data_IF_463562971729
#
_entry.id   IF_463562971729
#
_cell.length_a   1.000
_cell.length_b   1.000
_cell.length_c   1.000
_cell.angle_alpha   90.00
_cell.angle_beta   90.00
_cell.angle_gamma   90.00
#
_symmetry.space_group_name_H-M   'P 1'
#
loop_
_entity.id
_entity.type
_entity.pdbx_description
1 polymer ?
#
# COMPACT_ATOMS: atom_id res chain seq x y z
N UNK A 1 -9.40 -14.72 -2.17
CA UNK A 1 -8.54 -13.70 -1.29
C UNK A 1 -8.86 -13.73 0.44
N UNK A 2 -9.79 -13.66 1.21
CA UNK A 2 -9.92 -14.13 2.08
C UNK A 2 -10.09 -15.26 2.64
N UNK A 3 -9.88 -16.34 1.94
CA UNK A 3 -9.37 -18.11 2.10
C UNK A 3 -8.09 -17.74 2.93
N UNK A 4 -7.35 -17.01 1.45
CA UNK A 4 -5.83 -16.84 1.67
C UNK A 4 -5.54 -16.49 3.01
N UNK A 5 -6.32 -14.94 3.77
CA UNK A 5 -6.23 -14.52 4.95
C UNK A 5 -5.79 -15.36 6.11
N UNK A 6 -7.52 -16.41 6.12
CA UNK A 6 -7.80 -17.68 6.61
C UNK A 6 -6.15 -18.43 6.74
N UNK A 7 -6.17 -19.10 5.84
CA UNK A 7 -4.31 -19.69 5.92
C UNK A 7 -3.35 -19.13 6.56
N UNK A 8 -3.49 -17.86 6.15
CA UNK A 8 -2.33 -16.95 7.14
C UNK A 8 -2.49 -17.09 8.28
N UNK A 9 -3.47 -16.96 9.07
CA UNK A 9 -3.87 -16.99 10.72
C UNK A 9 -4.30 -15.72 11.32
N UNK A 10 -5.18 -14.90 10.06
CA UNK A 10 -5.72 -13.85 10.35
C UNK A 10 -7.49 -14.32 10.64
N UNK A 11 -7.90 -14.10 11.25
CA UNK A 11 -9.41 -14.13 11.59
C UNK A 11 -9.99 -13.68 11.01
N UNK A 12 -11.62 -13.74 11.03
CA UNK A 12 -12.46 -13.04 10.68
C UNK A 12 -12.72 -11.60 10.69
N UNK A 13 -12.54 -11.51 11.94
CA UNK A 13 -12.75 -10.11 12.95
C UNK A 13 -11.80 -9.16 12.83
N UNK A 14 -10.63 -10.17 12.49
CA UNK A 14 -9.02 -9.44 12.42
C UNK A 14 -8.83 -8.37 11.27
N UNK A 15 -8.99 -9.35 10.11
CA UNK A 15 -8.41 -8.78 8.94
C UNK A 15 -9.35 -9.16 8.00
N UNK A 16 -9.87 -8.58 6.67
CA UNK A 16 -10.63 -8.94 5.20
C UNK A 16 -9.66 -8.59 4.28
N UNK A 17 -9.84 -8.91 3.18
CA UNK A 17 -9.37 -8.63 1.76
C UNK A 17 -10.13 -7.24 1.63
N UNK A 18 -11.46 -7.15 2.16
CA UNK A 18 -11.70 -5.93 1.86
C UNK A 18 -11.37 -4.32 2.78
N UNK A 19 -10.95 -4.85 3.92
CA UNK A 19 -10.28 -4.38 5.32
C UNK A 19 -8.84 -3.72 4.79
N UNK A 20 -8.05 -4.83 3.93
CA UNK A 20 -6.50 -4.93 3.48
C UNK A 20 -6.56 -3.66 2.40
N UNK A 21 -7.76 -3.79 1.33
CA UNK A 21 -7.60 -2.75 -0.03
C UNK A 21 -7.46 -1.28 0.87
N UNK A 22 -9.28 -1.32 1.55
CA UNK A 22 -9.09 -0.10 2.71
C UNK A 22 -7.67 0.58 3.11
N UNK A 23 -7.16 -0.02 4.10
CA UNK A 23 -5.85 0.61 4.86
C UNK A 23 -5.06 0.69 3.26
N UNK A 24 -4.63 -0.09 2.22
CA UNK A 24 -3.73 0.12 1.46
C UNK A 24 -4.52 1.57 0.73
N UNK A 25 -5.33 1.37 0.11
CA UNK A 25 -6.22 3.01 -0.38
C UNK A 25 -5.85 4.07 0.66
N UNK A 26 -6.08 4.12 1.71
CA UNK A 26 -5.72 5.00 2.68
C UNK A 26 -4.12 5.65 2.92
N UNK A 27 -3.14 4.45 2.79
CA UNK A 27 -2.06 4.53 3.08
C UNK A 27 -1.03 5.52 1.61
N UNK A 28 -1.86 4.66 0.52
CA UNK A 28 -1.04 5.50 -0.40
C UNK A 28 -1.57 6.71 -0.85
N UNK A 29 -2.65 6.77 -0.78
CA UNK A 29 -3.06 8.22 -0.48
C UNK A 29 -2.41 9.18 0.02
N UNK A 30 -2.76 8.56 1.04
CA UNK A 30 -1.70 9.89 2.32
C UNK A 30 -0.66 9.66 2.23
N UNK A 31 0.37 9.33 0.97
CA UNK A 31 1.54 9.23 1.37
C UNK A 31 1.72 11.07 0.27
N UNK A 32 0.66 10.77 -0.87
CA UNK A 32 1.08 11.93 -2.05
C UNK A 32 1.82 11.56 -2.83
N UNK A 33 2.82 10.63 -2.79
CA UNK A 33 3.78 9.96 -3.83
C UNK A 33 3.34 9.17 -5.22
N UNK A 34 2.02 9.21 -5.19
CA UNK A 34 1.42 7.92 -6.17
C UNK A 34 0.10 9.27 -7.06
N UNK A 35 0.25 8.89 -8.49
CA UNK A 35 -1.01 9.41 -9.14
C UNK A 35 -2.15 8.32 -9.05
N UNK A 36 -3.44 9.61 -8.64
CA UNK A 36 -4.58 8.86 -8.17
C UNK A 36 -5.12 8.13 -9.57
N UNK A 37 -4.73 7.73 -10.59
CA UNK A 37 -4.94 6.65 -11.25
C UNK A 37 -4.35 5.32 -11.05
N UNK A 38 -2.92 5.75 -10.98
CA UNK A 38 -1.93 4.58 -10.58
C UNK A 38 -2.82 3.82 -9.49
N UNK A 39 -3.50 4.43 -8.31
CA UNK A 39 -3.93 3.95 -6.98
C UNK A 39 -5.31 3.10 -7.54
N UNK A 40 -6.14 3.72 -8.08
CA UNK A 40 -7.27 2.89 -8.41
C UNK A 40 -6.84 2.15 -9.43
N UNK A 41 -6.05 2.02 -10.47
CA UNK A 41 -5.88 0.68 -11.04
C UNK A 41 -5.42 -0.41 -10.10
N UNK A 42 -3.98 0.10 -8.87
CA UNK A 42 -4.25 -0.83 -8.32
C UNK A 42 -4.41 -1.52 -7.12
N UNK A 43 -6.02 -0.74 -6.92
CA UNK A 43 -7.08 -1.27 -6.23
C UNK A 43 -8.00 -2.43 -6.72
N UNK A 44 -7.77 -2.64 -8.31
CA UNK A 44 -9.19 -3.04 -9.23
C UNK A 44 -10.43 -2.65 -8.79
N UNK A 45 -10.37 -1.18 -8.78
CA UNK A 45 -11.76 -1.16 -9.47
C UNK A 45 -11.78 -1.38 -11.29
N UNK A 46 -12.25 -2.35 -12.05
CA UNK A 46 -11.86 -2.33 -12.98
C UNK A 46 -12.41 -1.83 -13.83
N UNK A 47 -11.96 -0.78 -14.85
CA UNK A 47 -12.08 -0.07 -15.38
C UNK A 47 -13.31 -0.25 -16.66
N UNK A 48 -14.41 0.63 -16.63
CA UNK A 48 -15.49 0.13 -17.23
C UNK A 48 -15.11 -0.36 -18.94
N UNK A 49 -14.12 0.65 -19.20
CA UNK A 49 -13.78 0.87 -20.80
C UNK A 49 -12.46 0.05 -20.94
N UNK A 50 -12.54 -1.00 -21.64
CA UNK A 50 -11.49 -2.07 -21.85
C UNK A 50 -10.53 -1.52 -22.96
N UNK A 51 -11.44 -0.08 -24.04
CA UNK A 51 -10.43 0.09 -24.81
C UNK A 51 -9.15 1.19 -24.20
N UNK A 52 -10.02 1.78 -23.56
CA UNK A 52 -9.05 2.97 -22.73
C UNK A 52 -7.95 2.22 -22.08
N UNK A 53 -8.42 0.86 -21.23
CA UNK A 53 -7.64 -0.11 -20.38
C UNK A 53 -6.68 -0.79 -21.26
N UNK A 54 -6.49 -0.69 -22.77
CA UNK A 54 -5.64 -1.25 -23.59
C UNK A 54 -4.33 -0.56 -24.14
N UNK A 55 -4.90 1.25 -24.06
CA UNK A 55 -4.11 2.29 -24.40
C UNK A 55 -2.93 2.62 -22.68
N UNK A 56 -3.72 2.99 -21.72
CA UNK A 56 -3.45 3.22 -20.41
C UNK A 56 -3.07 1.96 -19.61
N UNK A 57 -2.66 1.01 -20.31
CA UNK A 57 -2.19 -0.23 -19.26
C UNK A 57 -0.91 -0.15 -19.67
N UNK A 58 0.11 0.69 -19.88
CA UNK A 58 1.79 1.01 -20.36
C UNK A 58 1.94 1.76 -19.31
N UNK A 59 0.96 3.27 -19.37
CA UNK A 59 0.83 4.54 -18.67
C UNK A 59 1.31 4.72 -16.96
N UNK A 60 0.71 3.51 -16.41
CA UNK A 60 1.57 3.50 -14.77
C UNK A 60 2.02 2.52 -14.39
N UNK A 61 2.23 1.27 -15.29
CA UNK A 61 2.82 0.16 -14.85
C UNK A 61 3.64 -0.05 -13.67
N UNK A 62 4.78 1.21 -14.40
CA UNK A 62 6.17 1.16 -13.59
C UNK A 62 5.64 1.89 -12.33
N UNK A 63 5.01 2.76 -12.23
CA UNK A 63 4.43 3.57 -11.17
C UNK A 63 3.84 2.57 -10.25
N UNK A 64 2.88 1.76 -10.70
CA UNK A 64 2.21 0.40 -9.60
C UNK A 64 3.37 -0.09 -8.82
N UNK A 65 4.52 -0.87 -10.03
CA UNK A 65 5.35 -1.81 -9.35
C UNK A 65 6.12 -0.78 -8.57
N UNK A 66 6.59 0.42 -8.53
CA UNK A 66 6.73 0.84 -7.77
C UNK A 66 6.06 1.33 -5.74
N UNK A 67 5.28 1.43 -6.06
CA UNK A 67 4.41 1.67 -4.98
C UNK A 67 3.80 0.57 -4.45
N UNK A 68 4.02 -0.61 -5.53
CA UNK A 68 3.75 -2.05 -4.23
C UNK A 68 5.00 -2.03 -3.47
N UNK A 69 6.45 -1.75 -4.36
CA UNK A 69 7.84 -2.03 -3.75
C UNK A 69 7.48 -1.35 -2.07
N UNK A 70 7.18 0.39 -2.20
CA UNK A 70 7.54 1.05 -1.52
C UNK A 70 6.33 0.76 0.03
N UNK A 71 5.48 0.13 -0.31
CA UNK A 71 4.49 -0.57 0.21
C UNK A 71 5.34 -1.24 1.33
N UNK A 72 5.44 -2.84 0.54
CA UNK A 72 6.59 -3.39 0.98
C UNK A 72 7.73 -3.00 1.90
N UNK A 73 8.67 -2.09 1.90
CA UNK A 73 9.37 -1.33 2.63
C UNK A 73 9.00 -1.03 3.78
N UNK A 74 8.13 0.03 3.65
CA UNK A 74 7.21 0.42 4.87
C UNK A 74 6.92 -0.41 5.90
N UNK A 75 6.14 -1.68 5.66
CA UNK A 75 5.27 -2.89 6.21
C UNK A 75 6.84 -3.25 6.52
N UNK A 76 8.09 -3.75 6.50
CA UNK A 76 9.54 -3.89 6.81
C UNK A 76 10.16 -3.07 7.55
N UNK A 77 10.38 -2.03 7.67
CA UNK A 77 10.44 -1.00 8.68
C UNK A 77 9.12 -1.33 9.88
N UNK A 78 8.09 -1.47 10.07
CA UNK A 78 7.41 -1.18 10.60
C UNK A 78 7.88 -2.56 11.16
N UNK A 79 7.91 -3.77 10.79
CA UNK A 79 8.18 -5.04 11.83
C UNK A 79 9.36 -5.08 11.99
N UNK A 80 10.64 -4.36 11.80
CA UNK A 80 11.91 -4.15 11.81
C UNK A 80 11.83 -3.22 13.69
N UNK A 81 10.80 -2.49 13.67
CA UNK A 81 10.19 -1.78 14.92
C UNK A 81 11.08 -0.38 14.56
N UNK A 82 10.43 1.29 15.08
CA UNK A 82 10.98 2.41 14.86
C UNK A 82 12.57 2.26 15.07
N UNK A 83 13.41 2.90 14.31
CA UNK A 83 14.47 3.18 15.04
C UNK A 83 14.80 4.60 16.20
N UNK A 84 14.81 3.94 17.39
CA UNK A 84 15.41 4.63 18.08
C UNK A 84 16.05 5.84 17.98
N UNK A 85 15.95 6.78 17.69
CA UNK A 85 17.27 8.08 17.79
C UNK A 85 17.09 8.59 19.01
N UNK A 86 18.00 8.34 19.36
CA UNK A 86 18.93 8.46 20.70
C UNK A 86 19.41 9.74 20.77
N UNK A 87 18.56 11.22 20.55
CA UNK A 87 18.97 12.42 20.39
C UNK A 87 19.72 12.72 21.89
N UNK A 88 20.90 12.94 21.74
CA UNK A 88 21.69 13.43 23.16
C UNK A 88 21.44 15.18 22.64
N UNK A 89 20.45 15.84 23.54
CA UNK A 89 20.30 16.87 24.52
C UNK A 89 21.35 17.20 25.01
N UNK A 90 22.01 18.21 24.73
CA UNK A 90 23.27 18.06 25.74
C UNK A 90 21.85 19.17 26.89
N UNK A 91 21.85 19.26 27.92
CA UNK A 91 21.09 19.75 29.12
C UNK A 91 22.16 21.20 28.75
N UNK A 92 22.21 22.36 28.58
CA UNK A 92 22.61 23.35 28.52
C UNK A 92 22.52 23.68 29.91
N UNK A 93 23.77 23.64 31.00
CA UNK A 93 23.20 24.13 32.37
C UNK A 93 23.87 25.30 32.64
#
# INVERSE_FOLDING_TARGET
MNVALRRLGFDHDEMTSHGFRAMVSTLVNKSGLWHPDAIERALAHGERDRVRAAYHRGAHWEERVRMAQWRSDYLDQLRVGGTIIEAKFNKRG
#
